data_IF_861968745234
#
_entry.id   IF_861968745234
#
_cell.length_a   1.000
_cell.length_b   1.000
_cell.length_c   1.000
_cell.angle_alpha   90.00
_cell.angle_beta   90.00
_cell.angle_gamma   90.00
#
_symmetry.space_group_name_H-M   'P 1'
#
loop_
_entity.id
_entity.type
_entity.pdbx_description
1 polymer ?
#
# COMPACT_ATOMS: atom_id res chain seq x y z
N UNK A 1 21.38 10.68 -5.19
CA UNK A 1 19.75 11.35 -5.50
C UNK A 1 19.09 9.94 -4.44
N UNK A 2 19.18 10.13 -3.41
CA UNK A 2 18.63 9.38 -1.99
C UNK A 2 17.09 10.11 -1.31
N UNK A 3 16.50 10.90 -1.59
CA UNK A 3 16.45 11.63 -0.79
C UNK A 3 14.59 11.52 -0.16
N UNK A 4 13.75 10.46 -1.17
CA UNK A 4 12.05 10.53 -0.33
C UNK A 4 11.89 9.44 0.36
N UNK A 5 12.89 8.32 0.11
CA UNK A 5 12.52 6.90 0.53
C UNK A 5 12.99 6.96 2.16
N UNK A 6 14.15 7.60 2.57
CA UNK A 6 14.66 7.02 3.96
C UNK A 6 13.74 8.02 5.17
N UNK A 7 12.84 9.18 4.84
CA UNK A 7 11.78 9.61 5.50
C UNK A 7 11.01 8.68 5.86
N UNK A 8 10.81 7.49 5.61
CA UNK A 8 9.57 6.45 6.13
C UNK A 8 10.22 5.88 7.03
N UNK A 9 11.49 5.05 6.46
CA UNK A 9 12.25 4.38 7.05
C UNK A 9 12.53 4.20 8.26
N UNK A 10 12.65 5.21 9.00
CA UNK A 10 13.36 5.85 10.52
C UNK A 10 12.21 5.05 11.64
N UNK A 11 10.88 5.87 11.31
CA UNK A 11 9.61 6.14 12.24
C UNK A 11 8.40 4.66 12.43
N UNK A 12 8.80 3.72 11.16
CA UNK A 12 7.91 2.98 11.27
C UNK A 12 8.17 1.36 11.93
N UNK A 13 9.54 1.48 12.13
CA UNK A 13 10.45 0.24 12.33
C UNK A 13 9.38 -0.55 13.24
N UNK A 14 8.25 -0.67 14.01
CA UNK A 14 7.62 -1.07 14.96
C UNK A 14 6.27 -1.57 14.58
N UNK A 15 5.55 -0.58 13.97
CA UNK A 15 4.53 -1.20 13.36
C UNK A 15 4.75 -1.90 12.10
N UNK A 16 5.80 -1.93 11.36
CA UNK A 16 6.25 -2.84 10.15
C UNK A 16 6.41 -4.13 10.43
N UNK A 17 6.27 -4.64 12.13
CA UNK A 17 6.95 -5.73 12.23
C UNK A 17 6.04 -7.18 12.24
N UNK A 18 4.57 -6.49 12.90
CA UNK A 18 3.27 -7.31 12.67
C UNK A 18 2.67 -7.36 11.44
N UNK A 19 3.06 -6.16 10.58
CA UNK A 19 2.92 -6.24 8.88
C UNK A 19 3.61 -7.51 8.41
N UNK A 20 4.85 -7.10 8.38
CA UNK A 20 6.53 -7.69 8.23
C UNK A 20 5.74 -9.27 8.27
N UNK A 21 5.38 -10.06 9.51
CA UNK A 21 5.22 -11.24 9.76
C UNK A 21 3.85 -12.00 8.87
N UNK A 22 2.69 -10.68 8.82
CA UNK A 22 1.74 -11.41 8.16
C UNK A 22 1.85 -11.02 6.96
N UNK A 23 2.56 -10.37 6.05
CA UNK A 23 2.83 -10.41 4.87
C UNK A 23 4.14 -11.28 4.45
N UNK A 24 4.98 -11.74 5.13
CA UNK A 24 6.03 -13.25 5.15
C UNK A 24 4.79 -14.18 5.45
N UNK A 25 4.13 -14.18 5.54
CA UNK A 25 2.75 -15.69 5.46
C UNK A 25 2.19 -15.60 4.24
N UNK A 26 1.51 -14.31 4.01
CA UNK A 26 0.97 -14.27 2.53
C UNK A 26 1.84 -13.80 1.83
N UNK A 27 2.44 -15.04 0.95
CA UNK A 27 3.57 -14.91 -0.05
C UNK A 27 2.66 -14.27 -1.20
N UNK A 28 1.68 -14.44 -1.42
CA UNK A 28 1.17 -13.35 -2.07
C UNK A 28 -0.34 -12.85 -1.67
N UNK A 29 -0.74 -11.12 -2.29
CA UNK A 29 -1.53 -10.36 -1.49
C UNK A 29 -2.83 -10.98 -2.20
N UNK A 30 -2.66 -12.42 -2.83
CA UNK A 30 -3.92 -12.17 -3.86
C UNK A 30 -5.52 -12.86 -3.33
N UNK A 31 -5.41 -13.13 -2.44
CA UNK A 31 -6.50 -13.28 -1.49
C UNK A 31 -7.77 -12.12 -0.93
N UNK A 32 -8.56 -11.72 -1.49
CA UNK A 32 -9.34 -10.67 -1.37
C UNK A 32 -10.01 -11.02 -0.10
N UNK A 33 -10.41 -12.16 0.30
CA UNK A 33 -10.55 -11.97 1.80
C UNK A 33 -9.86 -11.44 3.18
N UNK A 34 -8.54 -12.18 2.79
CA UNK A 34 -7.25 -11.81 3.50
C UNK A 34 -7.08 -10.12 3.18
N UNK A 35 -7.30 -9.36 2.58
CA UNK A 35 -6.72 -8.08 2.15
C UNK A 35 -8.01 -7.60 3.22
N UNK A 36 -9.10 -7.95 3.01
CA UNK A 36 -10.13 -6.92 3.77
C UNK A 36 -10.23 -7.26 5.45
N UNK A 37 -10.03 -8.44 5.83
CA UNK A 37 -9.49 -8.69 7.47
C UNK A 37 -8.26 -7.28 7.50
N UNK A 38 -7.44 -7.13 6.86
CA UNK A 38 -6.45 -6.25 7.02
C UNK A 38 -6.60 -5.17 6.88
N UNK A 39 -7.51 -4.74 6.09
CA UNK A 39 -7.87 -3.25 6.08
C UNK A 39 -8.70 -3.35 7.29
N UNK A 40 -9.58 -3.55 7.93
CA UNK A 40 -10.69 -4.14 8.70
C UNK A 40 -9.92 -3.54 10.26
N UNK A 41 -8.72 -4.23 9.94
CA UNK A 41 -8.00 -4.58 11.21
C UNK A 41 -7.20 -3.48 11.49
N UNK A 42 -6.98 -2.63 10.39
CA UNK A 42 -5.72 -1.44 10.42
C UNK A 42 -6.65 -0.14 10.74
N UNK A 43 -6.90 0.02 11.72
CA UNK A 43 -7.61 1.45 12.10
C UNK A 43 -6.63 2.27 11.32
N UNK A 44 -7.36 3.72 10.65
CA UNK A 44 -6.39 4.54 9.90
C UNK A 44 -6.27 5.60 11.18
N UNK A 45 -4.52 5.68 11.52
CA UNK A 45 -4.07 6.89 12.16
C UNK A 45 -4.05 7.88 11.23
N UNK A 46 -4.46 9.14 11.82
CA UNK A 46 -4.08 10.51 10.92
C UNK A 46 -2.33 10.79 10.30
N UNK A 47 -1.54 10.31 11.20
CA UNK A 47 0.02 10.15 10.28
C UNK A 47 -0.33 9.79 8.91
N UNK A 48 -1.00 8.58 8.94
CA UNK A 48 -0.86 8.07 7.33
C UNK A 48 -1.42 8.74 6.45
N UNK A 49 -2.75 9.46 6.82
CA UNK A 49 -3.15 10.27 5.45
C UNK A 49 -2.33 11.48 5.13
N UNK A 50 -1.11 12.24 5.86
CA UNK A 50 -0.65 13.07 5.28
C UNK A 50 1.02 12.50 4.40
N UNK A 51 1.07 11.38 4.98
CA UNK A 51 2.15 10.34 4.01
C UNK A 51 1.30 9.90 2.93
N UNK A 52 0.26 9.54 3.05
CA UNK A 52 -0.72 9.03 1.62
C UNK A 52 -0.64 10.23 0.74
N UNK A 53 -1.50 11.09 0.87
CA UNK A 53 -1.40 12.81 -0.12
C UNK A 53 -0.09 12.97 -0.41
N UNK A 54 0.92 13.05 0.29
CA UNK A 54 1.91 13.42 0.07
C UNK A 54 2.71 12.81 -1.51
N UNK A 55 2.61 10.96 -1.21
CA UNK A 55 2.83 9.86 -1.94
C UNK A 55 1.85 9.85 -3.75
N UNK A 56 0.50 10.87 -3.32
CA UNK A 56 -0.55 10.72 -4.59
C UNK A 56 0.59 11.98 -5.15
N UNK A 57 1.07 12.86 -4.35
CA UNK A 57 1.12 13.85 -5.44
C UNK A 57 2.77 13.81 -5.87
N UNK A 58 3.38 12.83 -5.40
CA UNK A 58 5.17 12.07 -5.94
C UNK A 58 4.31 11.09 -7.21
N UNK A 59 3.17 10.70 -7.08
CA UNK A 59 2.86 9.76 -8.32
C UNK A 59 2.16 10.75 -9.76
N UNK A 60 1.58 11.70 -9.55
CA UNK A 60 1.15 12.74 -9.96
C UNK A 60 2.13 13.41 -10.76
N UNK A 61 3.17 14.45 -10.21
CA UNK A 61 4.60 14.54 -10.51
C UNK A 61 5.42 13.69 -11.29
N UNK A 62 4.84 12.18 -11.57
CA UNK A 62 5.66 10.64 -11.75
C UNK A 62 4.96 11.10 -13.28
N UNK A 63 3.55 11.42 -13.31
CA UNK A 63 2.67 11.02 -14.62
C UNK A 63 2.25 9.76 -14.26
N UNK A 64 2.27 8.86 -13.12
CA UNK A 64 2.19 7.32 -12.84
C UNK A 64 0.51 7.69 -12.11
N UNK A 65 -0.11 6.62 -12.39
CA UNK A 65 -1.92 6.18 -12.02
C UNK A 65 -1.76 5.76 -10.48
N UNK A 66 -2.13 6.17 -9.51
CA UNK A 66 -2.11 6.12 -8.55
C UNK A 66 -2.84 4.28 -8.04
N UNK A 67 -3.87 4.10 -8.51
CA UNK A 67 -4.52 2.89 -8.65
C UNK A 67 -3.46 1.76 -9.49
N UNK A 68 -3.27 2.11 -10.74
CA UNK A 68 -2.36 1.05 -11.08
C UNK A 68 -1.26 0.82 -10.20
N UNK A 69 -0.50 1.53 -9.95
CA UNK A 69 0.56 1.55 -8.74
C UNK A 69 0.00 1.10 -7.06
N UNK A 70 -1.12 0.72 -6.78
CA UNK A 70 -1.72 0.39 -5.73
C UNK A 70 -2.14 -1.45 -6.01
N UNK A 71 -2.40 -1.65 -7.01
CA UNK A 71 -2.82 -2.87 -7.61
C UNK A 71 -1.31 -3.96 -8.29
N UNK A 72 -0.59 -2.92 -8.72
CA UNK A 72 0.59 -3.65 -9.19
C UNK A 72 1.53 -4.09 -7.73
N UNK A 73 0.60 -3.56 -6.63
CA UNK A 73 1.47 -3.96 -5.02
C UNK A 73 0.70 -4.92 -4.60
N UNK A 74 -0.65 -5.06 -4.71
CA UNK A 74 -1.10 -6.55 -4.80
C UNK A 74 -0.85 -7.87 -5.74
N UNK A 75 -0.73 -7.66 -6.90
CA UNK A 75 -0.29 -8.46 -7.73
C UNK A 75 0.98 -8.62 -7.72
N UNK A 76 1.97 -8.04 -7.76
CA UNK A 76 3.40 -8.04 -7.84
C UNK A 76 3.85 -8.90 -7.29
N UNK A 77 5.08 -10.05 -7.20
CA UNK A 77 6.18 -9.84 -6.52
C UNK A 77 7.46 -8.75 -6.35
N UNK A 78 7.42 -8.89 -4.94
CA UNK A 78 8.17 -7.42 -4.10
C UNK A 78 9.37 -6.97 -5.21
N UNK A 79 9.86 -7.95 -5.68
CA UNK A 79 11.28 -7.48 -6.46
C UNK A 79 10.87 -7.20 -7.96
N UNK A 80 9.88 -7.56 -8.87
CA UNK A 80 9.29 -7.11 -9.79
C UNK A 80 8.61 -5.91 -9.63
N UNK A 81 7.87 -5.90 -8.48
CA UNK A 81 7.49 -4.05 -8.05
C UNK A 81 8.64 -3.55 -7.78
N UNK A 82 9.61 -3.56 -6.94
CA UNK A 82 10.83 -2.30 -6.96
C UNK A 82 11.80 -2.41 -8.21
N UNK A 83 11.79 -2.92 -9.15
CA UNK A 83 12.40 -3.30 -10.44
C UNK A 83 12.01 -2.12 -10.97
N UNK A 84 9.75 -2.41 -11.38
CA UNK A 84 9.44 -1.48 -12.03
C UNK A 84 9.13 0.08 -11.76
N UNK A 85 9.06 0.32 -10.60
CA UNK A 85 8.52 1.21 -10.24
C UNK A 85 10.05 2.01 -9.22
N UNK A 86 10.78 1.35 -9.00
CA UNK A 86 12.39 2.16 -8.20
C UNK A 86 11.71 2.86 -6.58
N UNK A 87 10.65 1.78 -6.38
CA UNK A 87 9.93 2.33 -4.81
C UNK A 87 10.13 1.08 -3.72
N UNK A 88 10.18 1.44 -2.66
CA UNK A 88 10.25 0.88 -1.83
C UNK A 88 8.60 0.04 -1.29
N UNK A 89 8.89 -1.53 -1.92
CA UNK A 89 7.45 -2.06 -1.75
C UNK A 89 6.69 -1.97 -0.51
N UNK A 90 7.31 -2.30 0.37
CA UNK A 90 7.08 -1.95 1.79
C UNK A 90 6.19 -1.08 2.50
N UNK A 91 6.87 0.04 1.79
CA UNK A 91 6.60 1.07 2.36
C UNK A 91 4.93 1.40 1.44
N UNK A 92 5.21 1.24 0.23
CA UNK A 92 3.86 1.90 -0.93
C UNK A 92 2.74 0.38 -0.60
N UNK A 93 3.23 -0.38 0.02
CA UNK A 93 1.83 -1.62 0.55
C UNK A 93 1.00 -0.54 1.94
N UNK A 94 1.98 -0.43 2.98
CA UNK A 94 1.46 0.54 4.09
C UNK A 94 0.01 1.67 3.26
N UNK A 95 1.13 2.48 2.04
CA UNK A 95 -0.04 3.56 1.55
C UNK A 95 -1.27 2.80 0.88
N UNK A 96 -0.91 1.93 0.09
CA UNK A 96 -2.19 0.99 -0.49
C UNK A 96 -3.39 0.48 0.47
N UNK A 97 -3.18 0.28 1.72
CA UNK A 97 -3.75 0.00 2.68
C UNK A 97 -4.42 1.19 3.27
N UNK A 98 -4.21 2.19 3.08
CA UNK A 98 -4.66 3.31 3.33
C UNK A 98 -5.36 4.07 2.61
N UNK A 99 -5.46 3.79 1.03
CA UNK A 99 -6.06 3.49 0.23
C UNK A 99 -7.25 3.07 0.20
N UNK A 100 -7.23 2.00 0.61
CA UNK A 100 -8.32 0.68 0.58
C UNK A 100 -9.21 1.10 1.28
N UNK A 101 -8.68 1.36 2.96
CA UNK A 101 -9.42 1.58 4.06
C UNK A 101 -9.81 2.83 3.58
N UNK A 102 -9.91 3.96 2.86
CA UNK A 102 -10.39 5.25 2.41
C UNK A 102 -11.59 4.72 1.33
N UNK A 103 -11.01 3.97 0.37
CA UNK A 103 -11.63 3.66 -0.25
C UNK A 103 -13.20 2.59 0.06
N UNK A 104 -12.88 1.69 0.71
CA UNK A 104 -13.92 0.85 2.22
C UNK A 104 -15.05 1.72 2.59
N UNK A 105 -14.47 2.66 3.31
CA UNK A 105 -15.37 4.10 3.28
C UNK A 105 -16.21 4.92 2.43
N UNK A 106 -15.89 4.87 1.87
CA UNK A 106 -16.08 6.45 1.07
C UNK A 106 -17.11 5.58 -0.75
N UNK A 107 -16.79 4.37 -0.39
CA UNK A 107 -17.26 3.51 -2.34
C UNK A 107 -17.14 2.26 -2.31
N UNK A 108 -17.58 1.30 -1.15
CA UNK A 108 -17.58 0.10 -0.76
C UNK A 108 -17.75 -0.62 -2.02
N UNK A 109 -18.48 -0.67 -2.71
CA UNK A 109 -18.60 -1.10 -4.20
C UNK A 109 -17.48 -1.01 -5.06
N UNK A 110 -16.97 0.08 -5.37
CA UNK A 110 -15.65 0.32 -5.93
C UNK A 110 -14.28 -0.72 -4.83
N UNK A 111 -14.45 -0.78 -3.63
CA UNK A 111 -13.45 -1.24 -3.16
C UNK A 111 -13.53 -2.88 -3.35
N UNK A 112 -14.75 -3.28 -3.43
CA UNK A 112 -14.79 -4.72 -3.57
C UNK A 112 -14.15 -5.47 -4.76
N UNK A 113 -14.92 -4.12 -5.74
CA UNK A 113 -14.30 -4.69 -7.11
C UNK A 113 -12.47 -4.48 -7.25
N UNK A 114 -11.83 -3.86 -6.53
CA UNK A 114 -10.39 -3.67 -6.34
C UNK A 114 -9.59 -5.03 -5.68
N UNK A 115 -10.15 -5.38 -5.12
CA UNK A 115 -10.08 -6.23 -4.36
C UNK A 115 -9.83 -8.05 -5.27
N UNK A 116 -10.90 -7.89 -5.96
CA UNK A 116 -11.57 -8.98 -6.33
C UNK A 116 -10.78 -9.35 -7.66
N UNK A 117 -10.93 -7.84 -8.49
CA UNK A 117 -9.55 -8.02 -9.82
C UNK A 117 -7.99 -8.06 -9.81
N UNK A 118 -7.96 -8.88 -8.76
CA UNK A 118 -6.47 -9.32 -8.21
C UNK A 118 -5.99 -10.74 -8.33
#
# INVERSE_FOLDING_TARGET
>A
MHDIIDFISIKQKKNNEKLHRMFRKANSLQDAEKIDKLVTDKTLVLQDHKLFLAFLKYLEGKDMNPETVFKDVLQLPKHQFEERYRMNWQSVVQLCFTFLAILKENNPEQYIDFIQSN
#
